data_IF_540138484710
#
_entry.id   IF_540138484710
#
_cell.length_a   1.000
_cell.length_b   1.000
_cell.length_c   1.000
_cell.angle_alpha   90.00
_cell.angle_beta   90.00
_cell.angle_gamma   90.00
#
_symmetry.space_group_name_H-M   'P 1'
#
loop_
_entity.id
_entity.type
_entity.pdbx_description
1 polymer ?
#
# COMPACT_ATOMS: atom_id res chain seq x y z
N UNK A 1 13.72 -20.08 5.33
CA UNK A 1 13.96 -19.72 3.84
C UNK A 1 14.83 -18.63 3.87
N UNK A 2 15.66 -17.82 2.83
CA UNK A 2 16.63 -17.38 3.04
C UNK A 2 16.55 -16.92 1.09
N UNK A 3 16.15 -16.01 0.59
CA UNK A 3 16.33 -15.57 -1.11
C UNK A 3 17.89 -14.83 -1.55
N UNK A 4 18.74 -14.92 -2.58
CA UNK A 4 19.57 -14.06 -2.75
C UNK A 4 19.33 -13.30 -3.63
N UNK A 5 18.90 -11.91 -3.42
CA UNK A 5 18.91 -11.02 -4.46
C UNK A 5 19.83 -10.70 -6.01
N UNK A 6 20.07 -10.75 -7.05
CA UNK A 6 20.44 -10.49 -7.92
C UNK A 6 21.26 -8.80 -7.90
N UNK A 7 22.77 -8.43 -7.95
CA UNK A 7 22.64 -6.69 -8.05
C UNK A 7 21.95 -6.22 -8.71
N UNK A 8 21.74 -5.28 -7.70
CA UNK A 8 20.34 -4.20 -8.27
C UNK A 8 21.01 -2.73 -8.65
N UNK A 9 20.11 -1.97 -9.31
CA UNK A 9 20.48 -0.53 -9.35
C UNK A 9 20.26 0.17 -8.02
N UNK A 10 21.09 1.54 -7.53
CA UNK A 10 20.94 2.12 -6.13
C UNK A 10 19.48 2.15 -6.24
N UNK A 11 18.75 2.68 -7.15
CA UNK A 11 17.03 3.30 -6.76
C UNK A 11 16.06 1.90 -6.50
N UNK A 12 16.58 0.78 -7.32
CA UNK A 12 15.97 -0.68 -7.19
C UNK A 12 15.95 -1.14 -5.31
N UNK A 13 17.53 -1.14 -5.29
CA UNK A 13 17.94 -1.77 -4.06
C UNK A 13 17.29 -0.81 -2.63
N UNK A 14 16.96 0.94 -3.06
CA UNK A 14 16.00 1.67 -1.63
C UNK A 14 14.74 1.83 -1.75
N UNK A 15 14.26 0.90 -3.43
CA UNK A 15 12.82 0.68 -3.14
C UNK A 15 12.18 -0.48 -2.43
N UNK A 16 13.70 -1.74 -2.33
CA UNK A 16 13.29 -2.80 -1.23
C UNK A 16 13.84 -2.31 0.01
N UNK A 17 14.64 -1.82 0.32
CA UNK A 17 14.35 -1.34 1.64
C UNK A 17 13.17 -0.36 2.43
N UNK A 18 12.69 0.12 1.28
CA UNK A 18 11.38 0.87 1.63
C UNK A 18 10.19 -0.28 1.96
N UNK A 19 10.30 -1.11 1.39
CA UNK A 19 9.07 -2.39 1.20
C UNK A 19 9.41 -3.40 2.34
N UNK A 20 10.53 -3.33 3.03
CA UNK A 20 11.25 -4.26 4.61
C UNK A 20 10.76 -3.37 5.39
N UNK A 21 11.16 -2.13 5.57
CA UNK A 21 10.52 -1.23 6.73
C UNK A 21 9.12 -0.65 6.64
N UNK A 22 8.17 -0.78 5.42
CA UNK A 22 6.80 -0.76 4.86
C UNK A 22 6.20 -2.19 5.93
N UNK A 23 6.91 -3.49 6.08
CA UNK A 23 6.50 -4.53 5.92
C UNK A 23 6.51 -4.65 8.08
N UNK A 24 7.96 -4.09 8.43
CA UNK A 24 8.44 -3.93 9.80
C UNK A 24 7.20 -3.49 10.86
N UNK A 25 6.83 -2.40 10.15
CA UNK A 25 5.83 -1.27 10.80
C UNK A 25 4.08 -1.72 10.39
N UNK A 26 3.74 -2.40 9.59
CA UNK A 26 2.83 -2.71 8.46
C UNK A 26 2.91 -4.22 8.11
N UNK A 27 2.71 -5.41 8.66
CA UNK A 27 3.37 -6.13 8.17
C UNK A 27 1.70 -7.07 7.08
N UNK A 28 0.95 -6.29 7.47
CA UNK A 28 -0.51 -6.80 6.70
C UNK A 28 -1.16 -5.71 6.34
N UNK A 29 -2.22 -5.71 5.28
CA UNK A 29 -3.26 -4.90 4.33
C UNK A 29 -2.63 -4.52 3.26
N UNK A 30 -1.11 -4.85 2.18
CA UNK A 30 -1.00 -4.88 1.08
C UNK A 30 0.06 -5.96 0.82
N UNK A 31 0.20 -6.36 -0.35
CA UNK A 31 1.41 -6.88 -0.81
C UNK A 31 2.20 -6.63 -2.20
N UNK A 32 3.23 -7.38 -2.10
CA UNK A 32 4.28 -7.06 -3.31
C UNK A 32 3.81 -7.13 -4.67
N UNK A 33 3.51 -6.59 -5.81
CA UNK A 33 3.15 -7.04 -7.01
C UNK A 33 3.94 -6.21 -7.96
N UNK A 34 4.14 -6.75 -9.32
CA UNK A 34 4.51 -5.88 -10.71
C UNK A 34 6.17 -6.10 -10.95
N UNK A 35 6.56 -5.67 -11.49
CA UNK A 35 8.46 -5.89 -11.49
C UNK A 35 8.74 -6.91 -10.67
N UNK A 36 9.52 -5.96 -9.16
CA UNK A 36 9.92 -6.39 -8.26
C UNK A 36 9.59 -7.79 -7.98
N UNK A 37 8.04 -8.54 -7.63
CA UNK A 37 7.41 -9.71 -7.06
C UNK A 37 7.76 -10.59 -8.21
N UNK A 38 8.01 -10.57 -9.67
CA UNK A 38 8.33 -11.22 -11.02
C UNK A 38 10.14 -11.11 -10.44
N UNK A 39 10.99 -10.10 -9.96
CA UNK A 39 12.19 -10.15 -9.68
C UNK A 39 12.54 -11.27 -8.58
N UNK A 40 11.43 -11.09 -7.54
CA UNK A 40 12.03 -12.29 -6.36
C UNK A 40 11.40 -13.60 -6.96
N UNK A 41 10.56 -13.73 -7.78
CA UNK A 41 10.57 -14.88 -8.05
C UNK A 41 11.05 -15.85 -8.99
N UNK A 42 11.94 -15.49 -9.73
CA UNK A 42 13.08 -15.19 -10.76
C UNK A 42 14.54 -15.43 -9.75
N UNK A 43 14.73 -14.84 -8.67
CA UNK A 43 15.60 -14.99 -8.09
C UNK A 43 15.80 -16.14 -7.28
N UNK A 44 14.20 -16.51 -6.73
CA UNK A 44 14.22 -17.85 -5.65
C UNK A 44 14.26 -18.74 -6.86
N UNK A 45 14.28 -18.79 -7.80
CA UNK A 45 14.56 -20.36 -9.03
C UNK A 45 16.11 -19.92 -9.69
N UNK A 46 16.98 -18.67 -9.48
CA UNK A 46 17.85 -18.88 -9.56
C UNK A 46 18.48 -18.01 -11.24
N UNK A 47 17.01 -17.21 -11.24
CA UNK A 47 17.24 -17.02 -12.40
C UNK A 47 17.10 -15.91 -12.31
N UNK A 48 17.72 -14.63 -13.85
CA UNK A 48 17.03 -12.84 -13.39
C UNK A 48 16.45 -12.70 -14.61
N UNK A 49 15.43 -11.69 -14.12
CA UNK A 49 14.37 -10.94 -14.97
C UNK A 49 14.99 -10.39 -15.81
N UNK A 50 14.57 -10.33 -17.06
CA UNK A 50 14.68 -9.90 -18.94
C UNK A 50 14.58 -8.30 -18.40
N UNK A 51 13.78 -7.76 -17.60
CA UNK A 51 14.09 -6.36 -16.93
C UNK A 51 13.63 -5.95 -15.66
N UNK A 52 14.76 -5.82 -14.67
CA UNK A 52 14.20 -5.24 -13.61
C UNK A 52 13.47 -3.66 -13.84
N UNK A 53 12.87 -3.61 -12.85
CA UNK A 53 11.99 -1.94 -12.76
C UNK A 53 12.91 -1.68 -11.60
N UNK A 54 12.62 -0.06 -11.06
CA UNK A 54 13.58 0.46 -10.05
C UNK A 54 12.54 0.83 -9.09
N UNK A 55 11.54 1.05 -9.34
CA UNK A 55 9.69 0.96 -8.67
C UNK A 55 9.88 -0.10 -7.77
N UNK A 56 9.15 -0.17 -6.97
CA UNK A 56 8.10 -1.20 -6.11
C UNK A 56 6.76 -1.61 -6.01
N UNK A 57 5.90 -1.73 -6.92
CA UNK A 57 4.27 -2.13 -7.01
C UNK A 57 3.54 -2.72 -5.54
N UNK A 58 3.37 -2.15 -4.63
CA UNK A 58 2.19 -2.59 -4.19
C UNK A 58 0.57 -2.40 -4.30
N UNK A 59 -0.08 -3.47 -4.00
CA UNK A 59 -1.66 -3.68 -4.24
C UNK A 59 -2.25 -3.74 -2.43
N UNK A 60 -3.23 -2.66 -2.69
CA UNK A 60 -3.65 -3.02 -1.22
C UNK A 60 -4.84 -3.69 -0.85
N UNK A 61 -4.81 -4.63 -0.05
CA UNK A 61 -6.05 -5.17 0.64
C UNK A 61 -7.24 -5.24 1.26
N UNK A 62 -7.73 -4.13 0.91
CA UNK A 62 -8.65 -3.12 1.13
C UNK A 62 -10.12 -4.03 1.62
N UNK A 63 -10.23 -5.28 0.64
CA UNK A 63 -11.41 -6.22 1.08
C UNK A 63 -11.18 -7.14 2.33
N UNK A 64 -10.35 -7.29 3.48
CA UNK A 64 -9.43 -7.45 4.18
C UNK A 64 -9.35 -6.42 5.24
N UNK A 65 -8.82 -5.48 4.82
CA UNK A 65 -8.33 -4.72 5.63
C UNK A 65 -9.10 -3.35 5.36
N UNK A 66 -10.23 -2.65 5.75
CA UNK A 66 -11.13 -1.56 4.59
C UNK A 66 -9.59 -0.52 5.16
N UNK A 67 -9.04 0.06 6.07
CA UNK A 67 -8.23 1.18 6.56
C UNK A 67 -6.88 1.16 5.83
N UNK A 68 -6.62 -0.14 4.88
CA UNK A 68 -5.32 -0.41 4.80
C UNK A 68 -5.21 1.11 3.99
N UNK A 69 -5.11 1.68 3.00
CA UNK A 69 -5.16 3.01 2.08
C UNK A 69 -4.83 3.90 3.65
N UNK A 70 -5.07 4.48 4.14
CA UNK A 70 -5.24 5.72 5.57
C UNK A 70 -3.69 4.54 6.00
N UNK A 71 -3.98 3.72 6.23
CA UNK A 71 -2.88 3.07 7.12
C UNK A 71 -1.43 3.02 6.69
N UNK A 72 -1.56 2.69 5.27
CA UNK A 72 0.09 2.20 4.71
C UNK A 72 0.21 3.46 3.78
N UNK A 73 -0.52 4.53 3.64
CA UNK A 73 -0.32 5.97 3.48
C UNK A 73 0.59 6.97 4.38
N UNK A 74 -0.10 6.76 5.69
CA UNK A 74 0.60 7.34 6.82
C UNK A 74 1.72 6.68 7.33
N UNK A 75 1.63 5.97 7.21
CA UNK A 75 3.04 4.82 7.40
C UNK A 75 4.15 5.24 6.16
N UNK A 76 3.85 5.77 5.07
CA UNK A 76 4.79 5.96 4.34
C UNK A 76 4.93 7.54 4.61
N UNK A 77 4.80 8.15 5.07
CA UNK A 77 4.39 9.83 5.17
C UNK A 77 5.51 9.60 6.31
N UNK A 78 5.59 8.72 7.65
CA UNK A 78 6.33 8.51 8.64
C UNK A 78 7.65 8.01 8.25
N UNK A 79 7.70 7.14 7.05
CA UNK A 79 9.03 6.79 6.38
C UNK A 79 9.46 7.68 5.52
N UNK A 80 9.49 9.10 5.62
CA UNK A 80 9.57 10.03 4.76
C UNK A 80 9.42 10.38 3.39
N UNK A 81 8.23 9.85 2.93
CA UNK A 81 7.91 9.12 1.10
C UNK A 81 6.63 10.37 1.35
N UNK A 82 6.76 11.32 0.17
CA UNK A 82 6.21 12.27 -0.97
C UNK A 82 5.76 11.80 -2.01
N UNK A 83 3.78 12.26 -1.58
CA UNK A 83 3.03 11.95 -2.92
C UNK A 83 3.34 12.32 -4.33
N UNK A 84 3.25 12.15 -5.05
CA UNK A 84 4.18 12.52 -6.86
C UNK A 84 2.80 12.95 -7.51
N UNK A 85 2.26 13.75 -7.26
CA UNK A 85 1.07 14.21 -8.64
C UNK A 85 -0.10 13.49 -7.82
N UNK A 86 -1.34 14.30 -8.15
CA UNK A 86 -2.52 13.48 -8.24
C UNK A 86 -3.09 13.73 -9.29
N UNK A 87 -3.69 11.96 -9.73
CA UNK A 87 -4.08 11.52 -10.93
C UNK A 87 -5.13 12.49 -10.84
N UNK A 88 -6.29 12.60 -12.45
CA UNK A 88 -7.01 13.36 -12.54
C UNK A 88 -8.38 12.48 -12.01
N UNK A 89 -8.92 11.81 -11.07
CA UNK A 89 -9.34 10.73 -10.14
C UNK A 89 -9.22 11.16 -8.38
N UNK A 90 -8.04 11.87 -8.44
CA UNK A 90 -7.95 12.08 -6.68
C UNK A 90 -6.67 11.36 -5.96
N UNK A 91 -6.57 10.00 -6.86
CA UNK A 91 -5.81 9.04 -6.22
C UNK A 91 -4.60 9.38 -6.01
N UNK A 92 -3.41 9.25 -4.92
CA UNK A 92 -1.90 9.30 -5.06
C UNK A 92 -1.77 8.24 -5.01
N UNK A 93 -1.10 7.42 -6.82
CA UNK A 93 -0.59 6.56 -6.66
C UNK A 93 0.70 5.86 -6.30
N UNK A 94 1.70 7.23 -6.53
CA UNK A 94 3.51 7.07 -6.69
C UNK A 94 4.05 7.81 -5.45
N UNK A 95 4.42 7.13 -4.35
CA UNK A 95 5.49 7.88 -3.40
C UNK A 95 6.81 7.84 -3.58
N UNK A 96 7.22 8.53 -3.00
CA UNK A 96 9.44 8.82 -3.34
C UNK A 96 9.98 9.88 -2.33
N UNK A 97 10.66 8.76 -2.18
CA UNK A 97 11.70 9.70 -0.36
C UNK A 97 13.11 10.12 -1.53
N UNK A 98 13.59 10.79 -0.64
CA UNK A 98 14.83 11.69 -1.29
C UNK A 98 16.22 10.64 -1.74
N UNK A 99 16.04 10.01 -1.32
CA UNK A 99 17.22 8.41 -1.49
C UNK A 99 16.64 7.72 -2.97
N UNK A 100 15.87 8.48 -3.72
CA UNK A 100 15.20 7.92 -5.01
C UNK A 100 14.42 6.39 -4.43
N UNK A 101 14.14 5.97 -3.82
CA UNK A 101 13.19 5.11 -3.19
C UNK A 101 11.52 5.49 -3.53
N UNK A 102 11.16 4.42 -4.85
CA UNK A 102 9.89 4.74 -5.32
C UNK A 102 8.92 3.34 -5.18
N UNK A 103 7.76 3.94 -4.22
CA UNK A 103 6.61 2.50 -4.30
C UNK A 103 5.41 3.81 -4.82
N UNK A 104 4.89 2.61 -5.40
CA UNK A 104 3.72 2.61 -6.52
C UNK A 104 2.39 1.84 -5.50
N UNK A 105 1.72 2.20 -5.32
CA UNK A 105 0.57 2.07 -3.91
C UNK A 105 -1.06 2.08 -5.08
N UNK A 106 -1.57 1.05 -5.48
CA UNK A 106 -2.26 0.46 -6.23
C UNK A 106 -3.49 0.32 -5.08
N UNK A 107 -4.13 1.22 -5.12
CA UNK A 107 -6.45 1.10 -4.99
C UNK A 107 -6.58 -0.24 -5.82
N UNK A 108 -7.32 -1.62 -5.42
CA UNK A 108 -8.77 -2.33 -6.47
C UNK A 108 -9.67 -1.60 -6.87
N UNK A 109 -10.03 -1.34 -7.58
CA UNK A 109 -11.51 -0.67 -7.95
C UNK A 109 -12.37 -1.95 -8.48
N UNK A 110 -13.52 -1.49 -8.05
CA UNK A 110 -14.14 -2.23 -8.30
C UNK A 110 -14.92 -3.87 -7.71
N UNK A 111 -14.28 -3.50 -5.73
CA UNK A 111 -14.18 -4.73 -5.02
C UNK A 111 -15.72 -5.57 -4.75
N UNK A 112 -16.53 -5.19 -5.76
CA UNK A 112 -18.21 -6.02 -5.28
C UNK A 112 -18.90 -5.42 -4.34
N UNK A 113 -20.44 -5.18 -4.72
CA UNK A 113 -21.04 -5.00 -3.34
C UNK A 113 -20.85 -6.00 -2.33
N UNK A 114 -20.21 -6.79 -1.95
CA UNK A 114 -20.14 -7.61 -0.84
C UNK A 114 -18.50 -6.89 -0.22
N UNK A 115 -17.92 -5.79 -0.52
CA UNK A 115 -16.66 -5.38 -0.32
C UNK A 115 -17.10 -4.13 0.03
N UNK A 116 -18.41 -3.37 -0.08
CA UNK A 116 -18.94 -2.28 0.14
C UNK A 116 -19.52 -2.44 1.72
N UNK A 117 -19.87 -3.10 1.98
CA UNK A 117 -20.46 -3.40 3.50
C UNK A 117 -19.54 -3.69 4.61
N UNK A 118 -19.48 -2.95 5.26
CA UNK A 118 -18.56 -3.73 6.68
C UNK A 118 -19.66 -4.46 7.25
N UNK A 119 -19.10 -5.17 7.83
CA UNK A 119 -19.53 -6.06 9.05
C UNK A 119 -19.35 -6.10 9.78
N UNK A 120 -19.75 -4.49 10.34
CA UNK A 120 -19.59 -4.02 11.84
C UNK A 120 -20.54 -4.93 12.58
N UNK A 121 -20.75 -4.78 14.08
CA UNK A 121 -21.96 -5.31 15.12
C UNK A 121 -23.23 -3.88 14.50
N UNK A 122 -23.98 -4.49 14.31
CA UNK A 122 -25.16 -3.61 14.84
C UNK A 122 -25.40 -2.94 16.14
N UNK A 123 -25.94 -1.76 16.03
CA UNK A 123 -26.18 -0.93 17.16
C UNK A 123 -25.21 -0.51 18.25
N UNK A 124 -25.38 0.76 18.20
CA UNK A 124 -25.19 1.94 19.24
C UNK A 124 -26.55 2.36 19.29
N UNK A 125 -26.62 2.82 20.77
CA UNK A 125 -28.37 3.88 21.08
C UNK A 125 -28.35 4.81 20.43
N UNK A 126 -29.26 5.41 19.70
CA UNK A 126 -29.65 6.41 19.01
C UNK A 126 -30.06 7.65 20.26
N UNK A 127 -29.17 8.60 20.11
CA UNK A 127 -29.26 9.91 21.29
C UNK A 127 -30.35 10.63 20.68
N UNK A 128 -31.47 10.78 21.20
CA UNK A 128 -33.23 11.53 20.15
C UNK A 128 -32.60 12.60 21.16
N UNK A 129 -32.37 14.10 20.20
CA UNK A 129 -32.19 15.58 20.89
C UNK A 129 -33.62 15.83 21.25
N UNK A 130 -34.38 16.30 22.77
CA UNK A 130 -34.99 17.20 23.20
C UNK A 130 -35.08 18.51 22.31
N UNK A 131 -36.02 18.51 21.76
CA UNK A 131 -36.35 19.89 21.30
C UNK A 131 -36.82 20.75 22.35
N UNK A 132 -36.00 22.99 22.53
CA UNK A 132 -36.45 23.76 23.91
C UNK A 132 -38.35 23.95 23.39
N UNK A 133 -38.78 23.89 24.44
CA UNK A 133 -40.20 24.53 24.92
C UNK A 133 -39.84 26.28 25.16
N UNK A 134 -40.32 26.77 23.49
CA UNK A 134 -40.86 27.77 23.75
C UNK A 134 -41.91 28.43 24.60
N UNK A 135 -41.92 29.51 25.49
CA UNK A 135 -43.34 29.83 26.33
C UNK A 135 -44.42 30.94 25.63
#
# INVERSE_FOLDING_TARGET
MSVSMPVMTGPQERSWHALLDLHERRPTGWTLVGGQMVHLHCAERGASPARPTDDADTVLDVRAEPYAHLQITTTLRELGFTPVGQTWNGHQHRWTREDHAVVDVLIPRHLGERAAKPRGPAAGPRWRRQAPSRP
#
